data_IF_096379539061
#
_entry.id   IF_096379539061
#
_cell.length_a   1.000
_cell.length_b   1.000
_cell.length_c   1.000
_cell.angle_alpha   90.00
_cell.angle_beta   90.00
_cell.angle_gamma   90.00
#
_symmetry.space_group_name_H-M   'P 1'
#
loop_
_entity.id
_entity.type
_entity.pdbx_description
1 polymer ?
#
# COMPACT_ATOMS: atom_id res chain seq x y z
N UNK A 1 -45.43 35.21 21.96
CA UNK A 1 -45.53 36.30 22.98
C UNK A 1 -45.49 38.00 22.17
N UNK A 2 -46.59 38.76 22.19
CA UNK A 2 -46.51 40.23 21.52
C UNK A 2 -45.16 40.80 21.75
N UNK A 3 -44.45 41.58 20.53
CA UNK A 3 -43.12 42.39 20.87
C UNK A 3 -43.42 43.62 21.78
N UNK A 4 -43.36 43.87 23.00
CA UNK A 4 -43.68 44.73 24.12
C UNK A 4 -42.57 45.48 23.57
N UNK A 5 -42.94 46.90 23.34
CA UNK A 5 -42.10 48.00 23.05
C UNK A 5 -41.11 48.34 24.36
N UNK A 6 -39.82 48.67 24.40
CA UNK A 6 -39.42 49.05 25.55
C UNK A 6 -39.38 50.38 25.84
N UNK A 7 -39.52 50.39 27.49
CA UNK A 7 -40.41 51.21 28.01
C UNK A 7 -39.15 52.63 27.41
N UNK A 8 -39.69 53.94 27.37
CA UNK A 8 -38.91 54.93 27.16
C UNK A 8 -37.87 55.61 28.47
N UNK A 9 -36.80 56.00 28.19
CA UNK A 9 -36.41 56.52 29.52
C UNK A 9 -36.83 56.96 31.24
N UNK A 10 -37.38 58.23 30.50
CA UNK A 10 -38.36 58.84 31.42
C UNK A 10 -39.59 57.88 32.07
N UNK A 11 -40.20 57.22 31.49
CA UNK A 11 -41.14 56.45 31.87
C UNK A 11 -40.16 54.61 32.98
N UNK A 12 -39.46 54.47 32.34
CA UNK A 12 -38.39 53.66 33.03
C UNK A 12 -37.93 54.54 34.48
N UNK A 13 -37.48 55.75 34.64
CA UNK A 13 -36.64 56.02 35.92
C UNK A 13 -37.92 56.37 36.73
N UNK A 14 -39.17 57.05 36.32
CA UNK A 14 -40.51 57.34 37.06
C UNK A 14 -40.83 55.99 37.86
N UNK A 15 -40.98 54.99 37.16
CA UNK A 15 -40.85 53.54 37.90
C UNK A 15 -39.88 52.96 38.33
N UNK A 16 -38.87 53.34 38.94
CA UNK A 16 -37.90 53.08 38.89
C UNK A 16 -37.74 53.78 40.24
N UNK A 17 -37.80 55.07 40.20
CA UNK A 17 -37.79 56.07 41.87
C UNK A 17 -39.49 55.28 42.65
N UNK A 18 -40.28 55.11 41.88
CA UNK A 18 -41.58 54.61 42.59
C UNK A 18 -41.79 53.18 43.46
N UNK A 19 -40.75 52.24 42.53
CA UNK A 19 -40.48 50.78 43.08
C UNK A 19 -39.58 50.97 44.51
N UNK A 20 -38.26 52.14 44.55
CA UNK A 20 -37.52 52.01 45.02
C UNK A 20 -37.70 53.15 46.28
N UNK A 21 -39.41 53.42 46.32
CA UNK A 21 -39.17 54.11 48.09
C UNK A 21 -39.67 52.95 48.92
N UNK A 22 -40.07 51.90 48.72
CA UNK A 22 -39.93 50.28 49.54
C UNK A 22 -38.82 49.75 50.03
N UNK A 23 -38.60 49.12 51.23
CA UNK A 23 -37.18 48.56 51.35
C UNK A 23 -37.65 47.02 50.64
N UNK A 24 -38.67 46.95 50.19
CA UNK A 24 -39.14 45.40 49.30
C UNK A 24 -38.94 45.67 47.91
N UNK A 25 -39.18 46.89 47.42
CA UNK A 25 -39.01 47.08 46.03
C UNK A 25 -37.23 47.57 46.11
N UNK A 26 -36.57 47.87 46.89
CA UNK A 26 -34.90 47.64 46.29
C UNK A 26 -34.71 46.46 47.10
N UNK A 27 -35.03 45.37 47.50
CA UNK A 27 -34.66 44.06 47.42
C UNK A 27 -35.01 43.44 45.74
N UNK A 28 -35.78 43.81 45.51
CA UNK A 28 -36.46 43.50 44.00
C UNK A 28 -35.44 43.83 43.25
N UNK A 29 -35.21 44.96 42.84
CA UNK A 29 -34.48 45.65 41.89
C UNK A 29 -32.82 45.38 42.24
N UNK A 30 -32.46 44.85 43.37
CA UNK A 30 -31.19 44.46 43.84
C UNK A 30 -31.19 43.04 43.48
N UNK A 31 -31.86 42.19 43.35
CA UNK A 31 -32.12 41.12 42.69
C UNK A 31 -32.24 40.52 41.26
N UNK A 32 -33.43 41.30 40.92
CA UNK A 32 -33.18 41.67 39.49
C UNK A 32 -32.33 42.18 38.73
N UNK A 33 -31.20 43.03 39.27
CA UNK A 33 -30.10 43.05 38.51
C UNK A 33 -28.98 41.81 38.83
N UNK A 34 -28.98 41.63 39.85
CA UNK A 34 -28.06 40.48 39.95
C UNK A 34 -28.39 39.50 39.33
N UNK A 35 -29.78 39.08 38.77
CA UNK A 35 -30.12 37.64 38.09
C UNK A 35 -30.11 38.16 36.39
N UNK A 36 -30.13 39.40 35.84
CA UNK A 36 -29.75 40.02 34.83
C UNK A 36 -28.33 39.81 34.49
N UNK A 37 -27.53 40.27 35.37
CA UNK A 37 -26.00 40.15 35.31
C UNK A 37 -25.65 38.52 35.17
N UNK A 38 -25.98 37.92 36.09
CA UNK A 38 -25.70 36.30 35.97
C UNK A 38 -26.24 35.41 34.25
N UNK A 39 -27.51 35.60 33.84
CA UNK A 39 -27.63 35.66 32.51
C UNK A 39 -26.86 36.34 31.22
N UNK A 40 -26.61 37.25 31.78
CA UNK A 40 -25.31 38.12 30.84
C UNK A 40 -24.45 37.15 30.70
N UNK A 41 -23.92 37.10 31.97
CA UNK A 41 -22.31 36.63 32.26
C UNK A 41 -22.65 35.08 31.58
N UNK A 42 -23.61 34.74 31.79
CA UNK A 42 -23.71 32.94 31.67
C UNK A 42 -23.74 32.87 29.75
N UNK A 43 -24.51 33.64 28.96
CA UNK A 43 -24.31 34.11 27.90
C UNK A 43 -23.17 34.49 27.38
N UNK A 44 -22.46 35.30 27.61
CA UNK A 44 -20.70 35.63 27.55
C UNK A 44 -19.82 34.72 27.52
N UNK A 45 -20.16 33.70 28.63
CA UNK A 45 -19.28 32.56 29.13
C UNK A 45 -19.33 31.40 27.95
N UNK A 46 -20.60 31.23 27.41
CA UNK A 46 -21.26 30.16 26.52
C UNK A 46 -20.85 30.56 24.86
N UNK A 47 -21.24 31.87 24.83
CA UNK A 47 -20.41 32.62 23.25
C UNK A 47 -18.60 32.05 23.40
N UNK A 48 -17.79 32.48 24.25
CA UNK A 48 -16.70 32.31 24.52
C UNK A 48 -15.91 30.97 24.59
N UNK A 49 -16.94 30.12 25.09
CA UNK A 49 -16.67 28.56 24.89
C UNK A 49 -16.90 28.13 23.52
N UNK A 50 -18.11 28.57 22.65
CA UNK A 50 -18.34 28.68 21.61
C UNK A 50 -17.06 28.98 20.40
N UNK A 51 -17.38 30.07 20.73
CA UNK A 51 -15.62 30.75 19.70
C UNK A 51 -14.18 30.17 20.09
N UNK A 52 -14.41 29.82 21.45
CA UNK A 52 -12.92 28.66 21.64
C UNK A 52 -12.99 26.80 21.04
N UNK A 53 -14.29 26.38 20.94
CA UNK A 53 -14.36 25.47 20.21
C UNK A 53 -14.05 25.66 18.51
N UNK A 54 -14.79 26.40 17.88
CA UNK A 54 -14.50 27.01 16.49
C UNK A 54 -13.22 27.73 15.97
N UNK A 55 -12.26 27.73 17.05
CA UNK A 55 -10.81 28.32 17.08
C UNK A 55 -9.61 26.90 17.00
N UNK A 56 -10.60 25.73 18.01
CA UNK A 56 -9.55 24.20 18.23
C UNK A 56 -9.95 23.63 16.86
N UNK A 57 -11.30 23.65 16.73
CA UNK A 57 -11.76 23.21 15.28
C UNK A 57 -10.89 23.73 14.10
N UNK A 58 -10.84 24.76 14.02
CA UNK A 58 -10.17 25.41 12.61
C UNK A 58 -8.49 25.32 12.71
N UNK A 59 -8.21 25.14 13.95
CA UNK A 59 -5.89 24.79 14.31
C UNK A 59 -6.45 23.43 14.10
N UNK A 60 -7.17 23.01 14.47
CA UNK A 60 -7.43 20.85 13.64
C UNK A 60 -7.07 20.55 12.40
N UNK A 61 -8.16 21.58 11.46
CA UNK A 61 -8.37 21.47 10.07
C UNK A 61 -7.04 21.96 9.73
N UNK A 62 -6.16 23.14 9.95
CA UNK A 62 -5.15 23.98 9.40
C UNK A 62 -4.38 22.44 9.59
N UNK A 63 -3.80 22.04 10.49
CA UNK A 63 -2.68 21.18 10.91
C UNK A 63 -3.12 19.94 9.78
N UNK A 64 -4.29 19.24 9.77
CA UNK A 64 -4.36 18.32 9.08
C UNK A 64 -3.96 18.12 7.76
N UNK A 65 -4.39 20.09 7.01
CA UNK A 65 -4.34 20.70 5.70
C UNK A 65 -2.74 20.44 5.36
N UNK A 66 -1.97 21.32 6.49
CA UNK A 66 -0.87 21.19 6.58
C UNK A 66 0.21 19.82 6.51
N UNK A 67 -0.24 18.57 7.17
CA UNK A 67 0.55 17.69 7.04
C UNK A 67 0.06 16.66 5.58
N UNK A 68 -1.10 17.07 4.65
CA UNK A 68 -1.55 16.75 3.64
C UNK A 68 -0.27 17.24 2.67
N UNK A 69 -0.17 18.48 2.76
CA UNK A 69 0.53 19.36 1.83
C UNK A 69 1.91 18.90 2.25
N UNK A 70 2.23 18.25 2.49
CA UNK A 70 3.41 17.77 3.34
C UNK A 70 4.01 16.54 2.45
N UNK A 71 2.49 15.32 2.57
CA UNK A 71 2.60 14.56 2.19
C UNK A 71 2.86 14.36 0.70
N UNK A 72 1.49 15.31 0.09
CA UNK A 72 2.16 15.47 -1.53
C UNK A 72 3.07 15.79 -1.96
N UNK A 73 3.86 16.91 -1.18
CA UNK A 73 5.45 17.17 -1.55
C UNK A 73 6.05 15.90 -1.96
N UNK A 74 6.44 15.69 -0.82
CA UNK A 74 7.44 13.73 -0.68
C UNK A 74 6.59 12.98 -1.81
N UNK A 75 5.60 12.91 -1.79
CA UNK A 75 4.98 11.87 -3.17
C UNK A 75 5.58 12.19 -4.41
N UNK A 76 5.59 13.61 -4.66
CA UNK A 76 6.16 14.09 -6.36
C UNK A 76 7.85 13.78 -6.13
N UNK A 77 8.16 13.96 -4.51
CA UNK A 77 9.52 14.24 -4.94
C UNK A 77 10.19 12.18 -5.37
N UNK A 78 8.93 11.57 -4.82
CA UNK A 78 9.56 10.08 -4.76
C UNK A 78 9.47 9.75 -6.35
N UNK A 79 8.41 9.94 -6.69
CA UNK A 79 8.00 10.07 -8.25
C UNK A 79 8.83 11.00 -9.28
N UNK A 80 9.49 11.91 -8.80
CA UNK A 80 10.96 12.44 -9.34
C UNK A 80 12.02 11.35 -9.72
N UNK A 81 12.16 11.30 -8.34
CA UNK A 81 13.50 10.32 -7.92
C UNK A 81 12.96 8.83 -8.72
N UNK A 82 11.92 8.39 -9.04
CA UNK A 82 11.55 7.06 -9.53
C UNK A 82 12.29 7.18 -11.21
N UNK A 83 11.63 8.07 -11.87
CA UNK A 83 11.70 8.88 -13.35
C UNK A 83 12.96 9.07 -13.12
N UNK A 84 13.71 9.74 -12.30
CA UNK A 84 15.12 9.96 -12.51
C UNK A 84 16.08 8.47 -12.70
N UNK A 85 15.52 7.58 -11.59
CA UNK A 85 16.49 6.23 -11.76
C UNK A 85 16.26 5.18 -12.98
N UNK A 86 14.75 5.27 -13.60
CA UNK A 86 14.40 5.03 -14.94
C UNK A 86 15.42 5.34 -16.11
N UNK A 87 15.71 6.81 -15.97
CA UNK A 87 16.43 7.44 -17.11
C UNK A 87 17.85 6.81 -16.63
N UNK A 88 18.52 6.67 -15.68
CA UNK A 88 19.84 5.97 -15.43
C UNK A 88 19.75 5.23 -16.25
N UNK A 89 18.47 3.78 -15.64
CA UNK A 89 19.06 2.50 -15.95
C UNK A 89 18.47 2.36 -17.86
N UNK A 90 17.78 3.25 -18.18
CA UNK A 90 17.84 3.28 -19.93
C UNK A 90 18.92 3.27 -20.85
N UNK A 91 20.00 4.70 -20.16
CA UNK A 91 21.16 4.39 -20.38
C UNK A 91 22.43 3.75 -20.53
N UNK A 92 21.84 2.71 -19.94
CA UNK A 92 23.23 1.32 -19.45
C UNK A 92 22.82 0.66 -20.75
N UNK A 93 21.81 0.93 -21.61
CA UNK A 93 21.88 -0.09 -22.28
C UNK A 93 22.76 0.34 -23.93
N UNK A 94 23.34 -0.38 -25.20
CA UNK A 94 23.65 0.26 -26.30
C UNK A 94 22.78 0.81 -27.28
N UNK A 95 22.67 1.95 -27.65
CA UNK A 95 22.17 2.44 -28.77
C UNK A 95 21.84 1.92 -29.69
N UNK A 96 21.18 0.92 -29.47
CA UNK A 96 20.52 0.01 -30.99
C UNK A 96 18.78 -0.66 -30.52
N UNK A 97 18.05 0.63 -31.00
CA UNK A 97 16.60 0.56 -31.02
C UNK A 97 15.54 1.25 -31.03
N UNK A 98 15.39 2.73 -31.66
CA UNK A 98 13.79 2.79 -31.76
C UNK A 98 13.22 3.34 -30.20
N UNK A 99 13.55 5.21 -30.46
CA UNK A 99 12.35 5.68 -30.33
C UNK A 99 10.93 6.10 -29.18
N UNK A 100 10.96 5.12 -28.58
CA UNK A 100 9.86 5.26 -27.42
C UNK A 100 10.14 5.45 -25.61
N UNK A 101 10.87 6.43 -25.30
CA UNK A 101 11.26 6.66 -23.96
C UNK A 101 10.82 6.18 -22.90
N UNK A 102 9.37 6.64 -22.91
CA UNK A 102 8.57 6.72 -21.66
C UNK A 102 7.80 5.73 -21.24
N UNK A 103 7.50 4.25 -22.70
CA UNK A 103 6.99 3.29 -22.34
C UNK A 103 8.21 2.22 -22.04
N UNK A 104 9.24 2.57 -21.41
CA UNK A 104 10.63 2.00 -22.00
C UNK A 104 11.10 1.34 -20.64
N UNK A 105 11.01 2.06 -19.89
CA UNK A 105 12.24 1.40 -18.54
C UNK A 105 11.96 1.17 -17.27
N UNK A 106 10.64 0.85 -17.34
CA UNK A 106 10.16 -0.58 -16.26
C UNK A 106 10.16 -1.88 -17.22
N UNK A 107 9.65 -1.84 -18.44
CA UNK A 107 10.16 -2.91 -19.61
C UNK A 107 12.02 -3.12 -19.51
N UNK A 108 12.59 -1.99 -19.09
CA UNK A 108 14.32 -2.42 -18.87
C UNK A 108 15.01 -2.74 -18.23
N UNK A 109 14.06 -3.04 -16.92
CA UNK A 109 14.47 -3.62 -15.83
C UNK A 109 14.09 -5.45 -16.52
N UNK A 110 13.05 -5.59 -16.86
CA UNK A 110 12.51 -7.07 -17.52
C UNK A 110 13.76 -7.00 -18.46
N UNK A 111 14.05 -6.12 -19.26
CA UNK A 111 15.26 -6.74 -20.10
C UNK A 111 16.68 -7.00 -19.46
N UNK A 112 16.73 -6.28 -18.51
CA UNK A 112 18.15 -7.11 -17.59
C UNK A 112 18.16 -8.24 -17.07
N UNK A 113 16.76 -8.32 -17.33
CA UNK A 113 16.73 -10.04 -16.31
C UNK A 113 16.81 -10.76 -17.44
N UNK A 114 15.58 -10.79 -18.48
CA UNK A 114 15.88 -11.35 -19.44
C UNK A 114 16.92 -12.00 -20.47
N UNK A 115 17.99 -10.62 -20.68
CA UNK A 115 19.06 -10.08 -21.25
C UNK A 115 20.20 -11.60 -20.45
N UNK A 116 20.09 -11.24 -18.95
CA UNK A 116 20.84 -12.15 -18.30
C UNK A 116 20.82 -13.62 -18.25
N UNK A 117 19.09 -13.83 -18.09
CA UNK A 117 18.77 -15.14 -17.85
C UNK A 117 19.28 -15.81 -19.65
N UNK A 118 19.24 -15.23 -20.55
CA UNK A 118 20.17 -15.62 -21.68
C UNK A 118 21.15 -16.15 -22.37
N UNK A 119 21.71 -14.86 -21.68
CA UNK A 119 23.24 -14.85 -21.64
C UNK A 119 23.57 -16.43 -20.54
N UNK A 120 23.22 -16.31 -19.33
CA UNK A 120 23.02 -17.98 -18.61
C UNK A 120 23.05 -18.87 -19.42
N UNK A 121 21.67 -19.19 -20.40
CA UNK A 121 21.47 -20.10 -21.19
C UNK A 121 23.01 -20.66 -22.15
N UNK A 122 23.24 -19.25 -23.09
CA UNK A 122 24.41 -19.43 -23.83
C UNK A 122 25.79 -19.91 -23.16
N UNK A 123 26.08 -19.59 -21.79
CA UNK A 123 27.14 -20.18 -21.22
C UNK A 123 26.67 -21.72 -20.86
N UNK A 124 25.98 -22.08 -20.37
CA UNK A 124 25.22 -23.42 -20.32
C UNK A 124 26.12 -24.25 -21.47
N UNK A 125 25.18 -24.04 -22.78
CA UNK A 125 25.18 -24.24 -23.92
C UNK A 125 26.70 -24.69 -24.26
N UNK A 126 27.60 -23.34 -23.81
CA UNK A 126 28.88 -23.60 -24.29
C UNK A 126 29.28 -24.57 -23.54
N UNK A 127 29.13 -24.91 -22.04
CA UNK A 127 29.78 -25.20 -20.96
C UNK A 127 29.48 -27.38 -21.33
N UNK A 128 28.28 -27.62 -22.17
CA UNK A 128 28.15 -28.59 -23.03
C UNK A 128 28.53 -28.87 -23.75
N UNK A 129 29.17 -28.15 -24.88
CA UNK A 129 29.78 -28.23 -26.10
C UNK A 129 31.16 -28.86 -25.55
N UNK A 130 32.00 -27.90 -24.28
CA UNK A 130 33.49 -28.19 -23.71
C UNK A 130 33.48 -29.43 -23.37
N UNK A 131 32.23 -30.09 -22.79
CA UNK A 131 31.71 -31.35 -22.39
C UNK A 131 32.29 -32.82 -23.08
N UNK A 132 31.74 -32.43 -24.22
CA UNK A 132 31.49 -33.16 -25.38
C UNK A 132 33.15 -33.43 -26.00
N UNK A 133 33.82 -31.88 -26.32
CA UNK A 133 35.31 -31.67 -26.73
C UNK A 133 36.01 -32.52 -26.00
N UNK A 134 36.26 -32.52 -24.36
CA UNK A 134 36.70 -33.09 -23.45
C UNK A 134 36.29 -34.60 -24.10
N UNK A 135 35.10 -34.88 -23.89
CA UNK A 135 35.26 -36.64 -24.38
C UNK A 135 35.70 -36.98 -25.35
N UNK A 136 35.73 -36.51 -26.13
CA UNK A 136 36.51 -36.71 -27.66
C UNK A 136 37.94 -36.58 -27.79
N UNK A 137 38.52 -35.77 -26.88
CA UNK A 137 40.12 -35.96 -26.48
C UNK A 137 40.26 -36.98 -25.77
N UNK A 138 39.32 -37.55 -24.80
CA UNK A 138 40.03 -38.65 -24.08
C UNK A 138 39.54 -40.03 -24.95
N UNK A 139 39.02 -39.56 -25.97
CA UNK A 139 38.90 -41.01 -26.87
C UNK A 139 40.17 -40.91 -27.95
N UNK A 140 40.54 -39.54 -28.25
CA UNK A 140 42.12 -39.55 -29.04
C UNK A 140 42.97 -39.89 -28.32
N UNK A 141 43.23 -40.06 -27.14
CA UNK A 141 44.42 -40.47 -26.05
C UNK A 141 44.91 -39.24 -25.70
N UNK A 142 44.14 -38.63 -25.20
CA UNK A 142 44.83 -36.89 -24.61
C UNK A 142 45.09 -37.50 -23.28
N UNK A 143 45.94 -36.32 -21.95
CA UNK A 143 46.16 -36.71 -21.22
C UNK A 143 44.26 -36.62 -19.94
N UNK A 144 44.75 -38.24 -19.57
CA UNK A 144 43.76 -38.54 -18.33
C UNK A 144 43.41 -36.70 -17.49
N UNK A 145 44.59 -36.37 -16.48
CA UNK A 145 44.58 -35.93 -15.74
C UNK A 145 43.98 -34.25 -16.43
N UNK A 146 44.47 -33.71 -17.26
CA UNK A 146 44.00 -32.33 -18.06
C UNK A 146 42.20 -32.39 -18.60
N UNK A 147 41.81 -33.79 -19.14
CA UNK A 147 40.76 -34.06 -19.52
C UNK A 147 39.95 -34.26 -17.68
N UNK A 148 40.25 -34.42 -17.18
CA UNK A 148 39.37 -34.67 -16.00
C UNK A 148 39.32 -32.77 -14.95
N UNK A 149 40.32 -32.31 -15.35
CA UNK A 149 40.56 -30.75 -15.06
C UNK A 149 39.40 -30.07 -15.73
N UNK A 150 39.28 -30.21 -16.83
CA UNK A 150 38.15 -29.71 -17.84
C UNK A 150 36.93 -30.08 -17.64
N UNK A 151 36.50 -31.08 -17.39
CA UNK A 151 35.29 -31.81 -16.77
C UNK A 151 34.85 -31.42 -15.55
N UNK A 152 35.74 -31.21 -14.47
CA UNK A 152 35.23 -30.64 -13.28
C UNK A 152 35.16 -28.97 -13.34
N UNK A 153 36.34 -27.73 -14.28
CA UNK A 153 35.82 -26.76 -14.29
C UNK A 153 34.34 -26.48 -15.00
N UNK A 154 33.91 -27.61 -15.97
CA UNK A 154 32.42 -27.55 -16.68
C UNK A 154 31.53 -27.93 -15.51
N UNK A 155 31.38 -28.56 -14.89
CA UNK A 155 31.02 -28.92 -13.73
C UNK A 155 31.02 -27.67 -12.40
N UNK A 156 31.83 -26.65 -12.52
CA UNK A 156 31.74 -25.95 -11.18
C UNK A 156 30.81 -24.72 -12.27
N UNK A 157 31.33 -24.80 -14.08
CA UNK A 157 29.95 -24.02 -14.37
C UNK A 157 28.61 -24.06 -14.24
N UNK A 158 28.28 -25.22 -14.15
CA UNK A 158 26.84 -25.91 -14.21
C UNK A 158 26.32 -25.27 -12.99
N UNK A 159 27.30 -25.46 -11.65
CA UNK A 159 26.73 -25.38 -10.17
C UNK A 159 26.54 -24.03 -9.94
N UNK A 160 27.63 -22.72 -10.94
CA UNK A 160 27.85 -21.52 -10.73
C UNK A 160 26.87 -20.80 -11.13
N UNK A 161 25.92 -21.16 -12.38
CA UNK A 161 24.90 -21.04 -13.14
C UNK A 161 23.45 -21.50 -12.89
N UNK A 162 23.80 -22.62 -11.53
CA UNK A 162 22.39 -22.71 -11.39
C UNK A 162 21.78 -21.69 -10.07
N UNK A 163 22.89 -21.36 -9.55
CA UNK A 163 23.12 -20.04 -8.16
C UNK A 163 21.90 -18.58 -9.05
N UNK A 164 22.11 -18.66 -10.20
CA UNK A 164 21.61 -17.68 -11.64
C UNK A 164 20.18 -17.54 -11.47
N UNK A 165 19.62 -18.70 -11.45
CA UNK A 165 18.43 -18.72 -11.57
C UNK A 165 17.37 -18.24 -10.04
N UNK A 166 17.69 -18.70 -9.14
CA UNK A 166 17.87 -18.27 -7.81
C UNK A 166 17.70 -16.50 -7.39
N UNK A 167 18.80 -15.92 -8.13
CA UNK A 167 19.06 -14.46 -8.61
C UNK A 167 18.00 -13.60 -9.73
N UNK A 168 17.60 -14.60 -10.46
CA UNK A 168 16.78 -14.47 -11.62
C UNK A 168 15.54 -13.71 -10.90
N UNK A 169 15.16 -14.61 -10.21
CA UNK A 169 13.60 -14.81 -9.61
C UNK A 169 13.76 -13.79 -8.78
N UNK A 170 14.43 -13.54 -7.85
CA UNK A 170 14.52 -12.85 -6.43
C UNK A 170 14.78 -11.36 -6.81
N UNK A 171 15.59 -11.10 -8.22
CA UNK A 171 15.68 -9.56 -8.88
C UNK A 171 14.31 -9.52 -9.59
N UNK A 172 13.39 -10.44 -10.37
CA UNK A 172 12.28 -10.33 -10.64
C UNK A 172 10.90 -10.25 -9.38
N UNK A 173 10.95 -10.43 -8.44
CA UNK A 173 9.95 -10.49 -7.56
C UNK A 173 10.46 -8.56 -6.86
N UNK A 174 11.69 -7.87 -6.83
CA UNK A 174 11.94 -6.91 -6.24
C UNK A 174 11.37 -5.48 -7.67
N UNK A 175 11.95 -6.05 -8.75
CA UNK A 175 11.46 -5.17 -10.09
C UNK A 175 9.64 -5.38 -9.62
N UNK A 176 8.95 -5.90 -9.54
CA UNK A 176 7.57 -6.24 -9.13
C UNK A 176 7.08 -5.36 -8.09
N UNK A 177 7.94 -5.71 -7.26
CA UNK A 177 7.85 -4.82 -6.06
C UNK A 177 7.74 -3.27 -6.27
N UNK A 178 8.98 -2.94 -6.75
CA UNK A 178 9.18 -1.64 -7.41
C UNK A 178 8.08 -0.72 -8.00
N UNK A 179 7.47 -2.07 -9.09
CA UNK A 179 6.43 -1.17 -9.89
C UNK A 179 4.77 -0.98 -9.16
N UNK A 180 5.09 -2.09 -8.06
CA UNK A 180 3.14 -2.24 -7.68
C UNK A 180 3.64 -0.89 -6.61
N UNK A 181 4.79 -0.40 -5.90
CA UNK A 181 4.70 1.01 -5.08
C UNK A 181 4.91 2.47 -6.08
N UNK A 182 5.49 2.01 -7.39
CA UNK A 182 5.21 3.16 -8.26
C UNK A 182 4.00 3.28 -8.77
N UNK A 183 3.01 2.40 -9.35
CA UNK A 183 1.58 2.34 -9.62
C UNK A 183 0.96 3.42 -8.55
N UNK A 184 1.16 2.75 -6.92
CA UNK A 184 0.10 3.31 -6.11
C UNK A 184 0.65 4.70 -5.61
N UNK A 185 2.47 5.18 -5.84
CA UNK A 185 2.35 6.79 -5.99
C UNK A 185 1.92 7.31 -7.14
N UNK A 186 1.88 7.19 -8.36
CA UNK A 186 0.95 7.87 -9.06
C UNK A 186 -0.74 7.28 -9.22
N UNK A 187 -1.08 6.54 -8.53
CA UNK A 187 -2.40 6.62 -8.29
C UNK A 187 -2.43 7.92 -7.19
N UNK A 188 -1.92 8.13 -6.67
CA UNK A 188 -2.11 8.79 -4.93
C UNK A 188 -2.14 10.32 -5.73
N UNK A 189 -0.91 10.62 -6.63
CA UNK A 189 -0.73 11.63 -7.21
C UNK A 189 -1.95 11.79 -8.16
N UNK A 190 -2.62 11.21 -8.79
CA UNK A 190 -3.56 11.02 -9.53
C UNK A 190 -5.04 11.63 -8.89
N UNK A 191 -5.21 10.82 -7.66
CA UNK A 191 -6.27 11.37 -6.97
C UNK A 191 -6.28 12.95 -6.37
N UNK A 192 -5.24 13.56 -5.85
CA UNK A 192 -4.51 14.91 -5.61
C UNK A 192 -4.56 15.80 -6.79
N UNK A 193 -4.44 14.86 -7.93
CA UNK A 193 -4.46 16.06 -9.31
C UNK A 193 -5.97 16.37 -9.72
N UNK A 194 -7.06 15.50 -9.45
CA UNK A 194 -8.13 15.43 -9.88
C UNK A 194 -8.96 16.08 -8.89
N UNK A 195 -8.36 17.27 -8.31
CA UNK A 195 -9.14 18.79 -8.19
C UNK A 195 -9.08 19.55 -9.68
N UNK A 196 -8.01 18.96 -10.56
CA UNK A 196 -8.24 19.76 -11.84
C UNK A 196 -9.18 19.07 -13.08
N UNK A 197 -9.01 17.64 -12.95
CA UNK A 197 -9.77 16.77 -14.18
C UNK A 197 -10.08 15.21 -13.70
N UNK A 198 -11.44 14.93 -13.62
CA UNK A 198 -11.59 13.56 -13.12
C UNK A 198 -10.57 12.58 -14.26
N UNK A 199 -10.25 11.94 -13.60
CA UNK A 199 -9.28 10.52 -14.56
C UNK A 199 -9.54 9.40 -13.95
N UNK A 200 -9.91 8.04 -14.76
CA UNK A 200 -10.78 7.07 -14.30
C UNK A 200 -9.39 6.28 -13.61
N UNK A 201 -10.49 5.38 -13.05
CA UNK A 201 -9.41 4.10 -11.96
C UNK A 201 -8.60 3.34 -12.51
N UNK A 202 -6.88 3.40 -12.57
CA UNK A 202 -6.63 2.15 -12.84
C UNK A 202 -6.64 1.05 -12.66
N UNK A 203 -7.10 0.46 -13.49
CA UNK A 203 -7.26 -1.29 -13.56
C UNK A 203 -6.15 -1.75 -12.77
N UNK A 204 -4.96 -2.12 -12.31
CA UNK A 204 -4.43 -3.15 -11.51
C UNK A 204 -3.92 -3.81 -12.85
N UNK A 205 -2.45 -4.91 -13.05
CA UNK A 205 -2.08 -5.71 -13.49
C UNK A 205 -2.82 -7.23 -13.62
N UNK A 206 -3.65 -7.44 -14.71
CA UNK A 206 -4.07 -8.79 -14.71
C UNK A 206 -3.64 -9.48 -15.42
N UNK A 207 -2.57 -10.60 -14.59
CA UNK A 207 -2.04 -11.86 -15.68
C UNK A 207 -3.31 -12.41 -15.69
N UNK A 208 -3.15 -12.52 -17.82
CA UNK A 208 -4.02 -12.65 -18.33
C UNK A 208 -4.01 -14.30 -18.69
N UNK A 209 -2.89 -15.19 -18.64
CA UNK A 209 -2.09 -15.93 -19.01
C UNK A 209 -3.17 -17.60 -18.09
N UNK A 210 -3.01 -18.61 -18.60
CA UNK A 210 -3.76 -19.88 -18.49
C UNK A 210 -3.53 -20.27 -17.39
N UNK A 211 -2.05 -20.28 -16.83
CA UNK A 211 -1.35 -20.30 -15.86
C UNK A 211 -1.02 -19.96 -14.68
N UNK A 212 -1.78 -18.72 -14.85
CA UNK A 212 -1.31 -17.39 -13.70
C UNK A 212 -1.57 -17.92 -12.34
N UNK A 213 -2.53 -19.01 -12.11
CA UNK A 213 -2.85 -19.95 -10.96
C UNK A 213 -1.97 -20.54 -10.90
N UNK A 214 -0.97 -20.88 -10.96
CA UNK A 214 -0.13 -22.12 -11.07
C UNK A 214 1.44 -21.20 -10.64
N UNK A 215 1.28 -19.80 -9.95
CA UNK A 215 2.47 -18.92 -9.80
C UNK A 215 2.38 -18.77 -8.20
N UNK A 216 2.04 -19.50 -7.63
CA UNK A 216 2.17 -19.81 -6.33
C UNK A 216 3.65 -20.07 -5.77
N UNK A 217 4.09 -19.28 -5.38
CA UNK A 217 5.10 -19.65 -4.51
C UNK A 217 5.39 -20.73 -3.28
N UNK A 218 6.36 -21.23 -2.98
CA UNK A 218 6.57 -22.55 -2.15
C UNK A 218 5.66 -22.11 -0.64
N UNK A 219 4.18 -23.06 -0.61
CA UNK A 219 3.69 -23.07 0.00
C UNK A 219 3.81 -23.93 1.11
N UNK A 220 3.79 -23.58 2.74
CA UNK A 220 3.73 -23.97 3.87
C UNK A 220 2.68 -25.79 4.39
N UNK A 221 2.04 -25.43 3.31
CA UNK A 221 1.03 -26.78 2.59
C UNK A 221 2.04 -27.42 1.44
N UNK A 222 3.29 -27.42 1.54
CA UNK A 222 3.82 -27.67 0.42
C UNK A 222 4.25 -29.78 0.47
N UNK A 223 4.42 -29.99 -0.92
CA UNK A 223 4.51 -31.60 -0.44
C UNK A 223 5.53 -31.84 0.14
N UNK A 224 5.54 -32.51 1.65
CA UNK A 224 6.73 -33.00 2.34
C UNK A 224 8.41 -33.30 1.21
N UNK A 225 9.28 -33.17 1.72
CA UNK A 225 9.98 -33.86 1.44
C UNK A 225 9.90 -35.64 1.75
N UNK A 226 9.85 -36.10 2.39
CA UNK A 226 9.38 -37.76 2.70
C UNK A 226 8.54 -37.89 1.52
N UNK A 227 7.82 -37.18 0.43
CA UNK A 227 7.05 -38.02 0.05
C UNK A 227 7.06 -37.67 -1.83
N UNK A 228 8.40 -36.92 -1.80
CA UNK A 228 8.40 -36.39 -2.89
C UNK A 228 9.64 -37.58 -2.57
N UNK A 229 10.85 -38.31 -1.64
CA UNK A 229 11.49 -39.31 -1.58
C UNK A 229 11.29 -40.48 -2.07
N UNK A 230 9.47 -40.91 -1.55
CA UNK A 230 9.08 -42.15 -1.30
C UNK A 230 8.61 -41.89 -2.82
N UNK A 231 8.21 -40.98 -3.71
CA UNK A 231 7.74 -41.29 -5.20
C UNK A 231 8.76 -41.54 -6.23
N UNK A 232 10.40 -40.67 -5.90
CA UNK A 232 11.10 -41.13 -6.49
C UNK A 232 12.06 -42.43 -6.15
N UNK A 233 11.45 -43.10 -5.10
CA UNK A 233 12.14 -44.46 -4.99
C UNK A 233 11.00 -45.60 -5.48
N UNK A 234 9.67 -45.14 -5.90
CA UNK A 234 8.65 -46.00 -6.64
C UNK A 234 7.67 -46.50 -5.52
N UNK A 235 8.05 -45.81 -4.31
CA UNK A 235 6.63 -46.60 -3.64
C UNK A 235 5.69 -45.29 -3.49
N UNK A 236 4.24 -45.98 -3.69
CA UNK A 236 3.28 -45.15 -3.56
C UNK A 236 3.12 -44.99 -1.90
N UNK A 237 2.27 -43.19 -1.87
CA UNK A 237 2.01 -42.91 -0.51
C UNK A 237 1.24 -43.49 -0.08
N UNK A 238 1.07 -43.75 1.58
CA UNK A 238 0.28 -43.85 1.86
C UNK A 238 -1.38 -42.69 2.05
N UNK A 239 -2.51 -43.49 2.32
CA UNK A 239 -3.71 -42.00 2.31
C UNK A 239 -3.93 -41.89 3.65
N UNK A 240 -3.64 -40.16 3.22
CA UNK A 240 -3.83 -39.18 4.39
C UNK A 240 -4.87 -39.50 5.34
N UNK A 241 -5.26 -39.38 6.75
CA UNK A 241 -6.83 -39.44 7.25
C UNK A 241 -7.49 -38.05 7.29
N UNK A 242 -9.22 -38.22 6.60
CA UNK A 242 -9.81 -37.33 6.61
C UNK A 242 -10.16 -36.30 7.58
N UNK A 243 -9.97 -35.20 7.57
CA UNK A 243 -10.30 -34.05 8.49
C UNK A 243 -11.51 -34.00 8.74
N UNK A 244 -11.89 -33.71 10.74
CA UNK A 244 -13.16 -33.96 10.67
C UNK A 244 -14.43 -32.91 10.06
N UNK A 245 -15.47 -33.43 9.53
CA UNK A 245 -16.61 -32.41 9.49
C UNK A 245 -16.72 -30.92 10.03
N UNK A 246 -16.99 -30.11 9.72
CA UNK A 246 -17.52 -28.29 10.00
C UNK A 246 -19.14 -28.66 11.37
N UNK A 247 -19.17 -28.38 12.21
CA UNK A 247 -19.97 -28.14 13.30
C UNK A 247 -21.53 -27.67 12.41
N UNK A 248 -22.44 -28.04 12.76
CA UNK A 248 -24.20 -27.55 12.40
C UNK A 248 -24.08 -26.52 12.06
N UNK A 249 -24.49 -26.04 11.11
CA UNK A 249 -25.47 -24.26 11.82
C UNK A 249 -26.69 -23.99 12.74
N UNK A 250 -25.91 -23.42 13.87
CA UNK A 250 -27.09 -22.62 14.63
C UNK A 250 -27.99 -21.79 14.25
N UNK A 251 -29.25 -22.37 14.71
CA UNK A 251 -30.98 -22.04 13.67
C UNK A 251 -30.99 -20.21 14.54
N UNK A 252 -31.65 -19.83 13.35
CA UNK A 252 -32.22 -18.45 13.22
C UNK A 252 -33.20 -17.59 13.73
N UNK A 253 -33.14 -16.94 14.45
CA UNK A 253 -33.84 -15.87 15.08
C UNK A 253 -33.77 -14.33 14.84
N UNK A 254 -34.97 -13.82 14.94
CA UNK A 254 -35.52 -12.85 13.90
C UNK A 254 -35.15 -11.65 14.41
N UNK A 255 -35.11 -11.04 12.78
CA UNK A 255 -35.37 -9.69 12.39
C UNK A 255 -35.09 -8.59 13.29
N UNK A 256 -34.49 -7.36 14.26
CA UNK A 256 -34.33 -6.49 14.48
C UNK A 256 -33.94 -5.42 13.97
N UNK A 257 -34.50 -3.58 13.46
CA UNK A 257 -33.57 -3.06 12.80
C UNK A 257 -32.37 -2.76 13.26
N UNK A 258 -31.62 -1.91 12.50
CA UNK A 258 -31.22 -0.57 12.15
C UNK A 258 -29.80 -0.33 11.57
N UNK A 259 -29.96 0.39 10.92
CA UNK A 259 -28.62 1.33 10.10
C UNK A 259 -27.75 2.01 11.12
N UNK A 260 -26.17 1.33 10.40
CA UNK A 260 -25.22 2.47 9.99
C UNK A 260 -23.57 1.63 9.94
N UNK A 261 -23.19 2.87 9.90
CA UNK A 261 -21.45 2.39 9.36
C UNK A 261 -21.49 1.38 9.04
N UNK A 262 -21.10 1.25 7.45
CA UNK A 262 -19.99 0.92 6.52
C UNK A 262 -19.40 1.64 6.37
N UNK A 263 -17.74 1.45 7.21
CA UNK A 263 -16.25 2.12 6.51
C UNK A 263 -16.03 1.97 5.36
N UNK A 264 -15.71 3.37 4.58
CA UNK A 264 -15.71 3.05 3.31
C UNK A 264 -14.03 1.87 2.60
N UNK A 265 -13.72 1.06 1.97
CA UNK A 265 -13.14 0.16 1.20
C UNK A 265 -11.83 0.20 1.75
N UNK A 266 -11.18 -0.15 2.90
CA UNK A 266 -9.68 0.25 2.69
C UNK A 266 -8.81 0.08 1.73
N UNK A 267 -8.07 1.46 1.13
CA UNK A 267 -7.31 1.12 -0.37
C UNK A 267 -5.95 0.19 0.05
N UNK A 268 -5.97 0.08 1.44
CA UNK A 268 -4.52 -0.48 1.74
C UNK A 268 -4.72 -2.18 2.27
N UNK A 269 -5.22 -3.20 1.47
CA UNK A 269 -4.94 -4.43 2.05
C UNK A 269 -3.49 -5.14 1.99
N UNK A 270 -3.40 -5.20 3.48
CA UNK A 270 -2.09 -5.55 3.63
C UNK A 270 -1.78 -6.99 3.17
N UNK A 271 -2.69 -7.31 2.70
CA UNK A 271 -2.23 -8.81 2.18
C UNK A 271 -1.96 -9.09 1.12
N UNK A 272 -1.94 -8.05 -0.25
CA UNK A 272 -1.29 -7.83 -1.31
C UNK A 272 0.16 -7.52 -1.41
N UNK A 273 0.59 -6.59 -0.13
CA UNK A 273 2.07 -6.01 0.44
C UNK A 273 2.67 -7.53 0.51
N UNK A 274 2.12 -8.54 1.53
CA UNK A 274 2.46 -9.77 2.08
C UNK A 274 2.99 -10.47 0.60
N UNK A 275 2.07 -11.04 0.08
CA UNK A 275 1.94 -11.74 -0.74
C UNK A 275 2.98 -11.36 -2.10
N UNK A 276 3.62 -10.10 -2.18
CA UNK A 276 4.93 -9.57 -3.02
C UNK A 276 6.05 -10.09 -2.41
N UNK A 277 6.25 -10.25 -1.25
CA UNK A 277 7.55 -10.51 -0.46
C UNK A 277 7.49 -12.24 -0.17
N UNK A 278 6.61 -12.45 -0.27
CA UNK A 278 7.08 -14.62 0.32
C UNK A 278 6.99 -14.98 -1.48
#
# INVERSE_FOLDING_TARGET
MGNIPGLPEAEYTALYDRIAQSPQGLAFLREHARRAGDAGQSKVDAALQDLRYLFESQASLMQTSGRAEVLRNELLEMAASIEHARREIAALRPKDQSNNRLDIATNELDAIVSTTERASIEILQSAERLMEVAGRLKRLGADADLVSDIENEVTNIFTACSFQDLTGQRTSKVVNALRYVEQRINAMISIWSIEGVKAPAPAGPVDTRPDAHLLGGPRDDGVNQNDVDALMSGATPAPRPASPPPPPPKPASPAAASAADEEPPNPLDQSEIDNLFD
#
